data_IF_043415887238
#
_entry.id   IF_043415887238
#
_cell.length_a   1.000
_cell.length_b   1.000
_cell.length_c   1.000
_cell.angle_alpha   90.00
_cell.angle_beta   90.00
_cell.angle_gamma   90.00
#
_symmetry.space_group_name_H-M   'P 1'
#
loop_
_entity.id
_entity.type
_entity.pdbx_description
1 polymer ?
#
# COMPACT_ATOMS: atom_id res chain seq x y z
N UNK A 1 -25.02 10.00 4.97
CA UNK A 1 -24.39 9.81 6.10
C UNK A 1 -23.34 9.15 6.44
N UNK A 2 -23.30 7.82 5.90
CA UNK A 2 -22.26 7.06 6.68
C UNK A 2 -20.78 7.27 4.76
N UNK A 3 -21.62 7.41 3.72
CA UNK A 3 -20.59 7.92 2.74
C UNK A 3 -20.34 9.19 3.44
N UNK A 4 -21.11 9.95 3.51
CA UNK A 4 -20.36 11.22 3.58
C UNK A 4 -18.92 11.38 4.51
N UNK A 5 -19.13 10.50 5.61
CA UNK A 5 -18.40 10.60 7.08
C UNK A 5 -17.15 10.05 6.57
N UNK A 6 -17.65 8.66 5.64
CA UNK A 6 -16.45 8.46 5.01
C UNK A 6 -15.79 9.18 3.88
N UNK A 7 -16.24 9.78 3.37
CA UNK A 7 -15.35 10.59 2.21
C UNK A 7 -14.83 12.33 3.30
N UNK A 8 -15.71 12.58 4.05
CA UNK A 8 -14.89 13.59 5.07
C UNK A 8 -13.55 13.15 5.28
N UNK A 9 -13.49 11.46 6.36
CA UNK A 9 -12.37 11.54 7.03
C UNK A 9 -11.24 10.75 6.17
N UNK A 10 -11.51 10.46 4.86
CA UNK A 10 -10.92 10.06 3.66
C UNK A 10 -10.14 11.50 2.97
N UNK A 11 -10.88 12.78 2.91
CA UNK A 11 -10.21 13.93 2.72
C UNK A 11 -9.49 14.72 4.06
N UNK A 12 -9.68 14.47 5.30
CA UNK A 12 -8.80 14.67 6.61
C UNK A 12 -7.64 14.09 6.13
N UNK A 13 -7.71 12.79 6.35
CA UNK A 13 -6.60 11.58 5.79
C UNK A 13 -5.27 12.26 4.84
N UNK A 14 -6.28 12.64 3.38
CA UNK A 14 -5.46 13.29 2.52
C UNK A 14 -4.73 14.30 2.87
N UNK A 15 -5.16 15.34 3.41
CA UNK A 15 -4.88 16.47 3.80
C UNK A 15 -3.75 16.97 4.62
N UNK A 16 -3.79 16.29 5.43
CA UNK A 16 -2.75 15.74 6.50
C UNK A 16 -1.68 15.39 6.13
N UNK A 17 -1.45 14.25 4.97
CA UNK A 17 -0.44 13.92 4.29
C UNK A 17 -0.14 14.76 3.18
N UNK A 18 -0.50 15.75 2.65
CA UNK A 18 -0.19 16.74 1.52
C UNK A 18 0.70 17.85 2.75
N UNK A 19 0.34 18.07 3.52
CA UNK A 19 0.76 19.27 5.07
C UNK A 19 1.99 18.42 5.35
N UNK A 20 2.13 17.34 5.55
CA UNK A 20 3.25 16.43 6.11
C UNK A 20 4.21 16.14 4.39
N UNK A 21 3.81 16.26 3.33
CA UNK A 21 4.53 16.26 1.83
C UNK A 21 5.81 17.32 1.82
N UNK A 22 5.33 18.88 2.75
CA UNK A 22 5.97 19.61 2.68
C UNK A 22 6.27 20.17 1.12
N UNK A 23 5.39 20.27 0.39
CA UNK A 23 5.53 20.83 -1.07
C UNK A 23 4.17 20.80 -1.40
N UNK A 24 4.35 21.30 -2.31
CA UNK A 24 3.00 21.25 -3.68
C UNK A 24 3.03 19.81 -4.02
N UNK A 25 1.47 19.09 -3.85
CA UNK A 25 0.99 18.06 -4.45
C UNK A 25 -0.38 17.99 -4.79
N UNK A 26 -0.32 16.91 -5.66
CA UNK A 26 -1.82 16.70 -5.98
C UNK A 26 -2.59 16.32 -5.92
N UNK A 27 -3.61 16.14 -4.41
CA UNK A 27 -4.63 15.48 -4.08
C UNK A 27 -5.12 14.78 -4.42
N UNK A 28 -5.91 13.55 -4.43
CA UNK A 28 -6.81 13.13 -5.27
C UNK A 28 -7.71 11.90 -4.62
N UNK A 29 -8.68 12.25 -4.18
CA UNK A 29 -9.94 10.83 -3.42
C UNK A 29 -10.96 10.62 -4.76
N UNK A 30 -10.53 9.11 -4.67
CA UNK A 30 -11.52 8.54 -5.44
C UNK A 30 -11.92 7.16 -4.60
N UNK A 31 -13.65 6.66 -5.39
CA UNK A 31 -14.46 5.91 -4.61
C UNK A 31 -14.55 4.88 -5.24
N UNK A 32 -14.61 3.75 -5.26
CA UNK A 32 -14.59 2.53 -5.41
C UNK A 32 -13.69 1.20 -5.29
N UNK A 33 -13.21 0.49 -5.85
CA UNK A 33 -12.66 -0.62 -5.48
C UNK A 33 -11.19 -0.45 -5.02
N UNK A 34 -10.56 -0.04 -4.22
CA UNK A 34 -9.43 0.55 -3.79
C UNK A 34 -8.32 0.08 -5.08
N UNK A 35 -8.31 -1.40 -4.95
CA UNK A 35 -7.28 -1.67 -5.57
C UNK A 35 -7.51 -1.33 -7.09
N UNK A 36 -8.82 -1.29 -7.87
CA UNK A 36 -8.77 -1.04 -9.24
C UNK A 36 -8.37 0.25 -9.42
N UNK A 37 -9.20 1.16 -8.35
CA UNK A 37 -8.88 2.81 -8.16
C UNK A 37 -7.46 3.33 -8.38
N UNK A 38 -6.68 2.64 -7.21
CA UNK A 38 -4.88 2.79 -7.37
C UNK A 38 -4.21 2.71 -8.79
N UNK A 39 -5.01 1.00 -9.12
CA UNK A 39 -4.13 1.18 -10.83
C UNK A 39 -4.02 2.05 -11.78
N UNK A 40 -5.64 2.40 -11.71
CA UNK A 40 -6.44 3.10 -12.88
C UNK A 40 -5.89 4.89 -12.34
N UNK A 41 -5.56 4.57 -10.98
CA UNK A 41 -4.68 6.38 -10.84
C UNK A 41 -3.26 6.42 -11.57
N UNK A 42 -2.23 5.13 -11.19
CA UNK A 42 -1.11 4.96 -11.66
C UNK A 42 -0.88 4.64 -12.81
N UNK A 43 -1.71 4.81 -13.70
CA UNK A 43 -1.90 5.21 -15.01
C UNK A 43 -1.15 6.25 -15.64
N UNK A 44 0.07 6.28 -16.64
CA UNK A 44 0.85 7.35 -17.28
C UNK A 44 1.99 7.47 -16.11
N UNK A 45 1.75 7.50 -14.55
CA UNK A 45 2.70 7.45 -13.67
C UNK A 45 4.08 7.01 -14.23
N UNK A 46 5.33 7.56 -13.54
CA UNK A 46 6.97 6.74 -13.68
C UNK A 46 6.80 5.74 -12.31
N UNK A 47 6.78 6.51 -11.64
CA UNK A 47 7.25 5.38 -10.57
C UNK A 47 5.27 6.10 -9.36
N UNK A 48 4.67 4.65 -8.43
CA UNK A 48 4.06 4.38 -7.93
C UNK A 48 5.09 4.09 -6.19
N UNK A 49 4.54 4.80 -5.51
CA UNK A 49 4.97 4.01 -4.05
C UNK A 49 4.05 3.98 -3.03
N UNK A 50 4.23 2.74 -2.45
CA UNK A 50 3.16 1.71 -1.91
C UNK A 50 3.60 1.50 -0.58
N UNK A 51 2.85 2.18 0.54
CA UNK A 51 3.42 1.15 2.18
C UNK A 51 2.81 -0.29 1.68
N UNK A 52 3.74 -1.04 3.21
CA UNK A 52 3.46 -2.47 3.66
C UNK A 52 2.09 -1.87 4.41
N UNK A 53 0.69 -2.89 4.70
CA UNK A 53 -0.28 -2.91 4.95
C UNK A 53 -0.32 -4.15 5.71
N UNK A 54 -0.18 -5.10 5.45
CA UNK A 54 -0.19 -6.52 6.32
C UNK A 54 0.37 -6.52 7.78
N UNK A 55 1.03 -7.80 7.77
CA UNK A 55 1.38 -8.61 9.16
C UNK A 55 3.02 -7.39 8.94
N UNK A 56 3.42 -6.49 9.58
CA UNK A 56 4.28 -5.83 9.47
C UNK A 56 5.65 -6.35 10.52
N UNK A 57 5.11 -7.13 11.08
CA UNK A 57 6.13 -7.75 12.28
C UNK A 57 7.39 -8.51 12.43
N UNK A 58 7.10 -9.31 10.71
CA UNK A 58 7.95 -9.91 10.15
C UNK A 58 8.01 -9.98 8.87
N UNK A 59 9.04 -10.33 8.32
CA UNK A 59 9.48 -10.27 6.44
C UNK A 59 8.74 -11.75 6.11
N UNK A 60 8.05 -11.92 4.99
CA UNK A 60 7.29 -12.57 4.18
C UNK A 60 5.82 -12.32 3.51
N UNK A 61 5.35 -13.00 2.62
CA UNK A 61 4.42 -12.72 1.58
C UNK A 61 3.10 -12.02 2.16
N UNK A 62 2.67 -11.97 3.70
CA UNK A 62 2.11 -11.77 4.40
C UNK A 62 1.94 -9.97 5.20
N UNK A 63 3.07 -9.31 4.57
CA UNK A 63 3.72 -7.83 4.75
C UNK A 63 2.86 -6.98 4.00
N UNK A 64 1.80 -7.57 2.59
CA UNK A 64 0.91 -6.74 2.45
C UNK A 64 -0.53 -7.64 2.64
N UNK A 65 -1.32 -6.61 2.63
CA UNK A 65 -2.73 -7.16 2.35
C UNK A 65 -3.40 -7.24 1.20
N UNK A 66 -4.59 -7.67 0.83
CA UNK A 66 -4.69 -8.54 -0.53
C UNK A 66 -4.89 -7.16 -1.67
N UNK A 67 -5.89 -5.78 -1.04
CA UNK A 67 -5.85 -5.09 -1.80
C UNK A 67 -4.58 -4.41 -2.26
N UNK A 68 -3.69 -4.27 -1.41
CA UNK A 68 -1.96 -3.97 -1.92
C UNK A 68 -1.02 -4.86 -2.58
N UNK A 69 -1.38 -5.90 -2.61
CA UNK A 69 -0.87 -6.98 -3.45
C UNK A 69 -1.17 -6.88 -4.55
N UNK A 70 -2.53 -6.69 -4.64
CA UNK A 70 -3.23 -6.75 -6.18
C UNK A 70 -2.58 -5.61 -6.88
N UNK A 71 -2.32 -4.32 -6.35
CA UNK A 71 -1.82 -2.83 -6.49
C UNK A 71 -0.44 -3.13 -7.42
N UNK A 72 0.44 -4.17 -6.34
CA UNK A 72 1.69 -3.94 -6.52
C UNK A 72 1.84 -4.92 -7.91
N UNK A 73 0.97 -6.10 -8.04
CA UNK A 73 0.90 -7.51 -9.48
C UNK A 73 0.65 -6.39 -10.65
N UNK A 74 -0.32 -5.39 -10.78
CA UNK A 74 -0.93 -4.77 -11.13
C UNK A 74 -0.49 -3.34 -11.80
N UNK A 75 0.33 -2.66 -11.20
CA UNK A 75 0.69 -0.86 -11.43
C UNK A 75 1.37 -1.17 -12.92
N UNK A 76 0.81 -0.17 -13.58
CA UNK A 76 1.43 -0.07 -15.13
C UNK A 76 2.46 0.77 -15.09
N UNK A 77 3.22 0.74 -14.03
CA UNK A 77 4.80 1.82 -13.64
C UNK A 77 5.47 1.15 -12.71
N UNK A 78 7.00 1.56 -12.80
CA UNK A 78 7.29 1.29 -11.90
C UNK A 78 7.00 1.22 -9.99
N UNK A 79 6.87 0.51 -9.21
CA UNK A 79 6.58 0.33 -7.91
C UNK A 79 7.67 0.20 -7.03
N UNK A 80 7.50 1.38 -5.85
CA UNK A 80 8.89 1.19 -5.10
C UNK A 80 7.82 1.17 -3.69
N UNK A 81 8.29 -0.59 -2.91
CA UNK A 81 7.39 -1.18 -1.37
C UNK A 81 7.98 -0.52 -0.39
N UNK A 82 8.14 0.36 0.53
CA UNK A 82 8.31 0.64 1.39
C UNK A 82 7.76 -0.03 2.51
N UNK A 83 8.45 0.00 3.42
CA UNK A 83 7.90 -0.23 5.21
C UNK A 83 7.75 0.78 5.96
N UNK A 84 6.16 0.94 6.43
CA UNK A 84 5.93 2.19 7.07
C UNK A 84 6.62 3.03 8.14
N UNK A 85 7.06 1.74 9.07
CA UNK A 85 8.44 1.89 10.08
C UNK A 85 9.71 1.01 9.57
N UNK A 86 10.62 0.90 10.71
CA UNK A 86 11.63 0.10 10.89
C UNK A 86 11.17 -1.35 10.26
N UNK A 87 11.88 -1.55 9.02
CA UNK A 87 11.60 -3.01 8.84
C UNK A 87 11.70 -4.13 9.75
N UNK A 88 11.42 -4.94 9.88
CA UNK A 88 11.99 -6.41 10.40
C UNK A 88 13.11 -7.04 10.34
N UNK A 89 14.08 -7.60 11.48
CA UNK A 89 15.03 -8.38 11.18
C UNK A 89 14.68 -9.39 9.81
N UNK A 90 15.99 -9.83 9.40
CA UNK A 90 15.89 -10.81 8.39
C UNK A 90 15.62 -12.50 9.50
N UNK A 91 16.04 -12.33 10.64
CA UNK A 91 15.28 -13.45 11.58
C UNK A 91 14.28 -13.67 11.51
N UNK A 92 13.03 -12.61 11.20
CA UNK A 92 11.68 -12.44 11.28
C UNK A 92 10.95 -13.69 10.36
N UNK A 93 12.14 -13.79 9.37
CA UNK A 93 11.75 -15.23 8.49
C UNK A 93 11.41 -16.19 8.51
N UNK A 94 10.18 -17.11 8.13
CA UNK A 94 9.83 -18.11 9.04
C UNK A 94 10.56 -19.06 7.92
N UNK A 95 11.23 -20.35 8.86
CA UNK A 95 11.58 -21.40 8.10
C UNK A 95 11.27 -22.01 7.06
N UNK A 96 11.49 -22.61 6.03
CA UNK A 96 11.51 -23.37 5.19
C UNK A 96 10.37 -24.68 5.49
N UNK A 97 9.08 -24.55 4.87
CA UNK A 97 8.66 -25.94 5.34
C UNK A 97 9.20 -27.02 4.98
N UNK A 98 8.53 -27.94 6.19
CA UNK A 98 9.52 -29.28 5.99
C UNK A 98 8.52 -30.42 4.93
N UNK A 99 9.37 -30.37 4.06
CA UNK A 99 8.82 -31.26 3.14
C UNK A 99 8.73 -32.92 3.48
N UNK A 100 8.03 -33.36 3.60
CA UNK A 100 8.12 -34.96 3.33
C UNK A 100 9.12 -35.48 2.17
N UNK A 101 9.96 -36.58 2.90
CA UNK A 101 10.16 -37.35 1.62
C UNK A 101 9.20 -37.70 0.61
N UNK A 102 9.84 -37.43 -0.81
CA UNK A 102 9.17 -38.11 -1.98
C UNK A 102 9.66 -39.59 -2.27
#
# INVERSE_FOLDING_TARGET
RVRDLAEAAGRELLDAAAEAAGRDVRVEQRSGRVEREVVAAAEGMNLLVVARDGDLRRLGPHSLAPATRFVVDHAPCATLLVWPAAAPGVESIPPPPLHPPH
#
